data_IF_309661398074
#
_entry.id   IF_309661398074
#
_cell.length_a   1.000
_cell.length_b   1.000
_cell.length_c   1.000
_cell.angle_alpha   90.00
_cell.angle_beta   90.00
_cell.angle_gamma   90.00
#
_symmetry.space_group_name_H-M   'P 1'
#
loop_
_entity.id
_entity.type
_entity.pdbx_description
1 polymer ?
#
# COMPACT_ATOMS: atom_id res chain seq x y z
N UNK A 1 2.41 10.50 83.76
CA UNK A 1 3.17 11.65 83.24
C UNK A 1 2.56 12.82 82.67
N UNK A 2 1.06 13.09 83.64
CA UNK A 2 0.20 13.96 83.08
C UNK A 2 0.07 15.52 84.05
N UNK A 3 1.23 15.40 85.22
CA UNK A 3 0.89 16.61 85.67
C UNK A 3 1.64 17.82 85.71
N UNK A 4 2.33 17.70 84.65
CA UNK A 4 3.19 18.92 84.41
C UNK A 4 3.07 20.31 82.79
N UNK A 5 1.86 19.65 82.39
CA UNK A 5 1.54 20.60 81.28
C UNK A 5 0.63 21.54 81.42
N UNK A 6 0.91 22.51 81.50
CA UNK A 6 0.23 24.00 81.51
C UNK A 6 -0.96 24.02 80.41
N UNK A 7 -2.01 24.42 80.95
CA UNK A 7 -3.73 23.89 80.42
C UNK A 7 -3.90 24.25 78.93
N UNK A 8 -2.95 25.68 78.42
CA UNK A 8 -3.28 26.40 77.32
C UNK A 8 -2.41 25.65 76.11
N UNK A 9 -1.31 24.61 77.17
CA UNK A 9 -0.67 23.44 75.39
C UNK A 9 -1.55 22.25 75.47
N UNK A 10 -2.23 21.73 76.86
CA UNK A 10 -2.76 20.65 76.37
C UNK A 10 -4.36 20.41 75.72
N UNK A 11 -4.64 22.19 75.48
CA UNK A 11 -6.20 22.42 75.00
C UNK A 11 -5.50 22.27 73.60
N UNK A 12 -4.24 22.79 73.04
CA UNK A 12 -3.90 23.01 71.68
C UNK A 12 -3.53 21.52 71.28
N UNK A 13 -2.74 20.86 72.32
CA UNK A 13 -2.80 19.30 71.55
C UNK A 13 -4.04 18.53 71.24
N UNK A 14 -5.22 18.73 72.17
CA UNK A 14 -6.33 18.00 72.24
C UNK A 14 -7.00 18.50 70.75
N UNK A 15 -6.72 19.93 70.40
CA UNK A 15 -7.43 20.39 69.21
C UNK A 15 -6.66 19.55 68.19
N UNK A 16 -5.10 19.33 68.18
CA UNK A 16 -4.37 19.16 67.01
C UNK A 16 -5.00 17.29 67.00
N UNK A 17 -4.91 16.45 67.61
CA UNK A 17 -5.38 14.93 67.90
C UNK A 17 -6.81 15.12 67.32
N UNK A 18 -7.35 15.94 67.65
CA UNK A 18 -8.96 15.95 67.02
C UNK A 18 -8.76 16.81 65.46
N UNK A 19 -7.73 17.45 64.95
CA UNK A 19 -7.91 17.75 63.42
C UNK A 19 -6.80 16.66 62.81
N UNK A 20 -5.76 15.39 63.22
CA UNK A 20 -5.86 14.12 62.56
C UNK A 20 -6.31 13.32 61.71
N UNK A 21 -7.81 13.32 62.37
CA UNK A 21 -8.80 12.26 61.94
C UNK A 21 -9.25 12.85 60.84
N UNK A 22 -9.36 14.06 60.76
CA UNK A 22 -9.82 14.93 59.58
C UNK A 22 -9.18 14.79 58.34
N UNK A 23 -7.74 15.56 58.61
CA UNK A 23 -6.87 15.27 57.53
C UNK A 23 -6.59 14.11 57.26
N UNK A 24 -6.48 13.16 57.60
CA UNK A 24 -6.27 11.87 57.69
C UNK A 24 -7.33 11.20 56.35
N UNK A 25 -8.69 11.66 56.49
CA UNK A 25 -9.62 11.27 55.91
C UNK A 25 -9.80 12.14 55.04
N UNK A 26 -9.42 13.32 54.42
CA UNK A 26 -9.02 14.50 53.59
C UNK A 26 -8.32 13.78 52.57
N UNK A 27 -7.30 13.19 52.75
CA UNK A 27 -5.85 12.58 52.30
C UNK A 27 -6.50 11.06 51.48
N UNK A 28 -6.95 10.17 52.54
CA UNK A 28 -7.55 9.01 51.84
C UNK A 28 -8.62 9.35 50.40
N UNK A 29 -9.67 10.60 50.67
CA UNK A 29 -10.43 10.68 49.98
C UNK A 29 -9.42 11.74 48.38
N UNK A 30 -8.75 12.55 48.38
CA UNK A 30 -7.45 12.62 47.37
C UNK A 30 -6.80 11.11 46.83
N UNK A 31 -6.68 10.84 47.72
CA UNK A 31 -6.14 9.34 46.98
C UNK A 31 -6.77 8.94 46.37
N UNK A 32 -7.80 8.07 47.20
CA UNK A 32 -9.31 7.30 46.16
C UNK A 32 -9.77 8.10 44.98
N UNK A 33 -9.72 9.30 44.59
CA UNK A 33 -10.35 10.02 43.75
C UNK A 33 -8.91 10.04 42.83
N UNK A 34 -7.51 9.92 43.07
CA UNK A 34 -6.39 10.15 42.21
C UNK A 34 -6.82 8.73 41.45
N UNK A 35 -6.25 7.60 41.90
CA UNK A 35 -7.13 6.18 42.10
C UNK A 35 -7.93 5.82 40.57
N UNK A 36 -8.96 6.78 41.20
CA UNK A 36 -10.24 6.59 40.13
C UNK A 36 -10.15 7.33 38.84
N UNK A 37 -9.73 8.63 38.80
CA UNK A 37 -9.28 9.50 37.81
C UNK A 37 -8.00 8.40 36.41
N UNK A 38 -7.22 7.45 37.46
CA UNK A 38 -6.20 6.86 36.38
C UNK A 38 -6.83 5.55 35.94
N UNK A 39 -7.61 5.37 36.52
CA UNK A 39 -8.34 4.02 36.81
C UNK A 39 -9.56 4.40 35.15
N UNK A 40 -10.37 5.38 35.29
CA UNK A 40 -10.49 6.27 34.21
C UNK A 40 -10.14 6.30 32.74
N UNK A 41 -8.88 6.93 32.68
CA UNK A 41 -7.91 7.08 31.87
C UNK A 41 -7.72 5.80 31.20
N UNK A 42 -7.24 4.88 32.31
CA UNK A 42 -6.95 3.45 31.56
C UNK A 42 -8.10 3.06 30.97
N UNK A 43 -9.13 2.77 31.53
CA UNK A 43 -10.29 2.77 30.27
C UNK A 43 -10.68 3.05 29.42
N UNK A 44 -10.55 4.13 29.24
CA UNK A 44 -10.81 5.27 27.88
C UNK A 44 -9.60 4.90 26.80
N UNK A 45 -8.44 4.51 27.40
CA UNK A 45 -7.21 3.95 26.34
C UNK A 45 -7.69 2.58 25.76
N UNK A 46 -8.17 1.60 27.46
CA UNK A 46 -8.54 0.21 26.27
C UNK A 46 -9.69 0.46 25.31
N UNK A 47 -10.40 0.97 26.04
CA UNK A 47 -11.55 1.34 24.76
C UNK A 47 -11.06 2.13 23.87
N UNK A 48 -10.17 3.03 23.39
CA UNK A 48 -9.46 3.18 22.03
C UNK A 48 -8.96 2.24 21.33
N UNK A 49 -7.99 1.87 22.08
CA UNK A 49 -6.80 0.43 21.93
C UNK A 49 -8.33 -0.55 21.14
N UNK A 50 -8.83 -1.16 22.17
CA UNK A 50 -10.23 -1.74 21.20
C UNK A 50 -10.80 -1.50 20.15
N UNK A 51 -11.52 -0.50 20.11
CA UNK A 51 -11.65 0.18 18.62
C UNK A 51 -11.02 0.17 17.49
N UNK A 52 -9.72 0.79 17.80
CA UNK A 52 -8.52 0.49 16.72
C UNK A 52 -8.05 -0.85 15.99
N UNK A 53 -8.47 -1.79 17.06
CA UNK A 53 -7.92 -3.57 16.94
C UNK A 53 -9.23 -3.69 16.07
N UNK A 54 -10.56 -3.42 16.73
CA UNK A 54 -11.47 -4.26 15.76
C UNK A 54 -11.72 -3.14 14.17
N UNK A 55 -11.60 -1.93 14.19
CA UNK A 55 -11.24 -1.43 12.54
C UNK A 55 -10.30 -1.87 11.77
N UNK A 56 -9.41 -2.27 12.75
CA UNK A 56 -7.83 -2.64 11.78
C UNK A 56 -8.46 -4.35 11.27
N UNK A 57 -9.26 -5.25 12.49
CA UNK A 57 -9.47 -6.33 11.74
C UNK A 57 -10.56 -6.78 10.73
N UNK A 58 -11.67 -5.19 10.82
CA UNK A 58 -12.67 -5.69 9.95
C UNK A 58 -11.98 -5.16 8.22
N UNK A 59 -11.25 -4.29 8.69
CA UNK A 59 -10.29 -3.91 7.01
C UNK A 59 -10.01 -4.80 6.98
N UNK A 60 -8.62 -5.55 7.35
CA UNK A 60 -8.11 -7.30 6.64
C UNK A 60 -9.21 -8.17 6.34
N UNK A 61 -10.53 -8.44 6.85
CA UNK A 61 -11.29 -9.29 6.85
C UNK A 61 -12.06 -8.73 5.56
N UNK A 62 -12.68 -7.32 5.20
CA UNK A 62 -12.56 -6.89 4.06
C UNK A 62 -11.72 -7.09 2.55
N UNK A 63 -10.33 -7.05 3.18
CA UNK A 63 -9.33 -6.71 2.64
C UNK A 63 -9.10 -8.35 1.78
N UNK A 64 -9.33 -9.38 2.56
CA UNK A 64 -9.19 -10.58 2.13
C UNK A 64 -10.62 -11.44 1.58
N UNK A 65 -12.07 -11.19 1.99
CA UNK A 65 -13.02 -10.97 0.73
C UNK A 65 -12.92 -11.00 0.07
N UNK A 66 -12.06 -9.10 -0.42
CA UNK A 66 -12.22 -8.80 -1.72
C UNK A 66 -11.31 -9.69 -2.88
N UNK A 67 -10.01 -10.17 -2.18
CA UNK A 67 -8.88 -10.61 -2.99
C UNK A 67 -9.18 -12.30 -2.79
N UNK A 68 -10.28 -13.25 -2.32
CA UNK A 68 -10.10 -14.21 -1.83
C UNK A 68 -10.25 -15.08 -3.23
N UNK A 69 -11.01 -15.21 -4.20
CA UNK A 69 -11.31 -15.50 -5.30
C UNK A 69 -10.03 -15.02 -6.51
N UNK A 70 -9.01 -14.32 -6.47
CA UNK A 70 -7.64 -13.96 -7.44
C UNK A 70 -7.35 -14.99 -8.48
N UNK A 71 -7.43 -14.55 -9.00
CA UNK A 71 -6.60 -14.94 -10.40
C UNK A 71 -4.88 -15.28 -10.22
N UNK A 72 -4.49 -16.43 -9.59
CA UNK A 72 -3.18 -16.55 -9.76
C UNK A 72 -2.05 -16.17 -10.63
N UNK A 73 -2.47 -16.25 -12.07
CA UNK A 73 -2.16 -16.44 -13.08
C UNK A 73 -2.44 -14.57 -14.00
N UNK A 74 -3.08 -13.88 -13.26
CA UNK A 74 -3.38 -12.62 -13.72
C UNK A 74 -2.49 -11.87 -14.68
N UNK A 75 -1.17 -11.78 -13.52
CA UNK A 75 0.14 -10.94 -14.65
C UNK A 75 0.22 -11.82 -16.10
N UNK A 76 0.43 -13.18 -16.34
CA UNK A 76 0.56 -13.38 -17.37
C UNK A 76 -0.83 -13.28 -18.51
N UNK A 77 -1.43 -13.23 -17.77
CA UNK A 77 -3.60 -13.32 -18.75
C UNK A 77 -3.80 -12.03 -19.19
N UNK A 78 -2.99 -11.27 -18.18
CA UNK A 78 -3.74 -9.62 -18.60
C UNK A 78 -2.79 -8.55 -18.75
N UNK A 79 -1.09 -8.92 -17.96
CA UNK A 79 -0.35 -7.63 -18.02
C UNK A 79 0.66 -8.39 -19.24
N UNK A 80 1.28 -9.55 -19.23
CA UNK A 80 2.27 -9.86 -20.43
C UNK A 80 1.54 -10.39 -21.88
N UNK A 81 -0.03 -10.31 -22.25
CA UNK A 81 -0.69 -10.03 -23.42
C UNK A 81 -1.05 -8.87 -23.71
N UNK A 82 -0.15 -7.90 -23.16
CA UNK A 82 -0.53 -6.62 -23.65
C UNK A 82 0.31 -6.08 -24.93
N UNK A 83 -0.29 -5.64 -26.22
CA UNK A 83 0.31 -4.91 -26.92
C UNK A 83 0.51 -3.50 -26.69
N UNK A 84 1.86 -2.78 -27.17
CA UNK A 84 2.54 -1.29 -26.88
C UNK A 84 2.50 -0.97 -28.32
N UNK A 85 2.17 0.64 -27.90
CA UNK A 85 2.63 1.08 -29.54
C UNK A 85 2.19 0.83 -30.75
N UNK A 86 0.27 0.34 -30.57
CA UNK A 86 0.32 -0.18 -31.92
C UNK A 86 -0.24 0.84 -32.63
N UNK A 87 -0.73 2.47 -32.65
CA UNK A 87 -0.13 3.63 -33.46
C UNK A 87 1.39 3.97 -34.48
N UNK A 88 2.69 3.42 -33.98
CA UNK A 88 3.78 3.03 -34.72
C UNK A 88 3.95 1.66 -35.36
N UNK A 89 3.59 0.97 -34.63
CA UNK A 89 3.32 -0.23 -35.75
C UNK A 89 2.49 -0.33 -36.80
N UNK A 90 1.18 0.44 -36.90
CA UNK A 90 0.71 0.49 -37.61
C UNK A 90 1.22 1.24 -39.00
N UNK A 91 1.66 2.56 -38.28
CA UNK A 91 2.64 3.46 -39.48
C UNK A 91 3.66 2.64 -40.24
N UNK A 92 4.64 1.67 -39.10
CA UNK A 92 5.56 0.97 -39.80
C UNK A 92 5.15 0.07 -41.06
N UNK A 93 4.17 -0.79 -41.01
CA UNK A 93 3.96 -1.58 -41.36
C UNK A 93 3.05 -1.03 -42.80
N UNK A 94 2.77 0.21 -42.59
CA UNK A 94 2.43 1.12 -44.16
C UNK A 94 3.35 0.98 -45.20
N UNK A 95 4.25 1.73 -43.68
CA UNK A 95 5.84 2.11 -44.88
C UNK A 95 6.72 0.60 -45.07
N UNK A 96 6.67 0.02 -44.70
CA UNK A 96 7.45 -1.62 -44.91
C UNK A 96 6.55 -2.10 -46.21
N UNK A 97 5.39 -2.01 -46.33
CA UNK A 97 4.63 -2.75 -47.49
C UNK A 97 4.75 -1.73 -48.67
N UNK A 98 5.25 -0.17 -48.65
CA UNK A 98 5.87 0.23 -49.72
C UNK A 98 7.07 -0.09 -50.80
N UNK A 99 6.60 -0.33 -51.70
CA UNK A 99 7.39 -0.90 -52.99
C UNK A 99 8.92 0.47 -52.27
N UNK A 100 8.87 1.49 -52.04
CA UNK A 100 10.20 1.99 -52.16
C UNK A 100 10.95 2.14 -50.97
N UNK A 101 10.27 1.11 -49.84
CA UNK A 101 10.98 1.24 -48.63
C UNK A 101 11.06 -0.17 -48.01
N UNK A 102 10.73 -1.04 -49.14
CA UNK A 102 10.89 -2.46 -49.03
C UNK A 102 12.22 -3.12 -48.00
N UNK A 103 13.19 -2.22 -48.60
CA UNK A 103 14.60 -2.72 -48.75
C UNK A 103 15.22 -1.78 -47.50
N UNK A 104 14.28 -1.30 -46.54
CA UNK A 104 15.27 -0.20 -45.39
C UNK A 104 15.24 -1.28 -44.36
N UNK A 105 16.28 -1.64 -43.91
CA UNK A 105 16.50 -2.87 -42.56
C UNK A 105 16.87 -2.43 -41.47
N UNK A 106 16.52 -0.68 -41.39
CA UNK A 106 16.30 -0.18 -39.97
C UNK A 106 15.02 0.02 -39.35
N UNK A 107 13.74 0.10 -40.65
CA UNK A 107 12.22 -0.37 -40.68
C UNK A 107 11.80 -1.50 -39.89
N UNK A 108 12.28 -2.26 -40.72
CA UNK A 108 12.21 -3.92 -40.74
C UNK A 108 12.83 -4.55 -39.05
N UNK A 109 13.66 -4.05 -38.87
CA UNK A 109 14.40 -4.51 -37.25
C UNK A 109 13.46 -3.61 -36.23
N UNK A 110 13.31 -2.37 -36.75
CA UNK A 110 12.36 -1.31 -35.48
C UNK A 110 10.86 -2.00 -35.60
N UNK A 111 10.72 -2.74 -36.47
CA UNK A 111 9.16 -2.95 -36.58
C UNK A 111 9.09 -4.59 -35.82
N UNK A 112 10.51 -5.29 -36.10
CA UNK A 112 10.79 -6.60 -35.32
C UNK A 112 10.50 -6.66 -33.53
N UNK A 113 11.58 -5.52 -33.71
CA UNK A 113 11.65 -4.98 -32.49
C UNK A 113 10.54 -4.94 -31.32
N UNK A 114 9.53 -4.36 -32.01
CA UNK A 114 8.41 -3.93 -31.38
C UNK A 114 7.31 -5.17 -31.59
N UNK A 115 7.44 -5.89 -32.07
CA UNK A 115 5.85 -6.99 -32.26
C UNK A 115 6.78 -8.42 -31.91
N UNK A 116 8.04 -8.34 -31.73
CA UNK A 116 8.69 -9.29 -30.90
C UNK A 116 8.13 -9.44 -29.59
N UNK A 117 8.92 -10.16 -28.41
CA UNK A 117 9.27 -10.34 -27.34
C UNK A 117 9.83 -9.21 -26.27
N UNK A 118 11.07 -8.78 -27.50
CA UNK A 118 11.43 -7.18 -26.83
C UNK A 118 10.72 -6.18 -26.24
N UNK A 119 9.63 -5.96 -27.00
CA UNK A 119 8.77 -5.13 -26.59
C UNK A 119 7.57 -5.54 -25.75
N UNK A 120 7.33 -6.86 -25.05
CA UNK A 120 6.30 -7.00 -24.24
C UNK A 120 6.44 -7.06 -22.81
N UNK A 121 5.90 -7.00 -21.50
CA UNK A 121 5.93 -6.97 -20.76
C UNK A 121 6.28 -8.47 -20.23
N UNK A 122 7.08 -8.52 -19.92
CA UNK A 122 7.48 -9.85 -19.12
C UNK A 122 7.82 -9.98 -18.00
N UNK A 123 7.87 -11.06 -16.94
CA UNK A 123 7.93 -10.26 -15.39
C UNK A 123 9.16 -11.91 -15.19
N UNK A 124 9.74 -11.60 -14.31
CA UNK A 124 10.19 -12.65 -13.44
C UNK A 124 10.24 -12.95 -12.15
N UNK A 125 9.67 -13.65 -11.68
CA UNK A 125 9.07 -14.18 -10.67
C UNK A 125 10.39 -14.25 -9.28
N UNK A 126 10.52 -13.43 -8.57
CA UNK A 126 11.61 -13.36 -7.81
C UNK A 126 11.23 -14.16 -6.34
N UNK A 127 11.66 -14.06 -4.59
CA UNK A 127 11.50 -15.16 -3.91
C UNK A 127 9.80 -14.67 -3.65
N UNK A 128 9.25 -16.13 -3.20
CA UNK A 128 7.98 -16.10 -2.69
C UNK A 128 8.18 -16.12 -1.03
N UNK A 129 7.10 -14.88 -0.56
CA UNK A 129 7.56 -15.26 0.62
C UNK A 129 6.34 -15.27 1.67
N UNK A 130 6.17 -16.69 1.82
CA UNK A 130 4.91 -17.21 2.63
C UNK A 130 4.45 -16.86 4.60
N UNK A 131 3.39 -16.28 4.51
CA UNK A 131 3.14 -15.77 5.38
C UNK A 131 1.81 -17.07 5.89
N UNK A 132 0.94 -16.54 6.94
CA UNK A 132 -0.19 -17.83 7.51
C UNK A 132 -1.49 -17.55 6.65
N UNK A 133 -1.75 -16.42 5.95
CA UNK A 133 -2.94 -15.99 5.85
C UNK A 133 -2.36 -15.38 4.62
N UNK A 134 -1.61 -15.40 3.41
CA UNK A 134 -1.27 -15.14 2.24
C UNK A 134 -0.28 -14.95 1.69
N UNK A 135 0.33 -15.02 0.95
CA UNK A 135 1.50 -15.34 0.16
C UNK A 135 2.19 -13.59 -0.72
N UNK A 136 3.08 -13.62 -0.83
CA UNK A 136 4.06 -12.32 -1.10
C UNK A 136 5.05 -12.84 -2.55
N UNK A 137 4.84 -12.33 -3.55
CA UNK A 137 5.94 -12.53 -4.51
C UNK A 137 6.13 -10.87 -5.26
N UNK A 138 7.73 -11.25 -5.50
CA UNK A 138 8.13 -9.73 -6.22
C UNK A 138 8.01 -10.08 -7.53
N UNK A 139 7.58 -9.67 -8.13
CA UNK A 139 7.68 -9.66 -9.96
C UNK A 139 8.32 -8.27 -10.57
N UNK A 140 9.64 -8.61 -10.89
CA UNK A 140 10.90 -7.59 -11.54
C UNK A 140 10.60 -7.83 -13.21
N UNK A 141 10.40 -6.84 -13.59
CA UNK A 141 9.77 -6.57 -15.41
C UNK A 141 11.89 -7.02 -16.10
N UNK A 142 11.94 -8.04 -16.71
CA UNK A 142 12.92 -8.56 -17.42
C UNK A 142 13.73 -7.99 -18.19
N UNK A 143 13.00 -7.07 -19.04
CA UNK A 143 13.78 -6.01 -19.57
C UNK A 143 12.87 -4.98 -20.06
N UNK A 144 13.15 -3.68 -20.18
CA UNK A 144 12.75 -1.81 -19.98
C UNK A 144 11.76 -2.36 -21.23
N UNK A 145 10.33 -1.74 -21.14
CA UNK A 145 9.58 -1.46 -22.22
C UNK A 145 9.34 0.16 -22.58
N UNK A 146 9.31 -0.20 -23.96
CA UNK A 146 8.68 1.12 -24.56
C UNK A 146 7.34 1.22 -24.60
N UNK A 147 7.19 2.40 -24.02
CA UNK A 147 5.21 2.60 -23.93
C UNK A 147 4.52 3.93 -24.40
N UNK A 148 3.48 4.44 -24.78
CA UNK A 148 2.66 5.60 -24.83
C UNK A 148 2.16 5.75 -23.69
N UNK A 149 1.82 7.29 -23.50
CA UNK A 149 1.09 7.63 -22.31
C UNK A 149 -0.25 6.80 -22.07
N UNK A 150 -1.18 6.36 -23.35
CA UNK A 150 -2.21 6.20 -23.62
C UNK A 150 -2.03 4.18 -23.09
N UNK A 151 -0.98 3.93 -23.54
CA UNK A 151 -0.46 2.33 -22.95
C UNK A 151 -0.03 2.30 -21.50
N UNK A 152 0.43 3.54 -20.91
CA UNK A 152 0.91 3.07 -19.74
C UNK A 152 -0.76 3.64 -18.69
N UNK A 153 -1.56 4.50 -18.97
CA UNK A 153 -2.77 4.36 -18.43
C UNK A 153 -3.70 3.05 -18.82
N UNK A 154 -3.31 2.25 -19.48
CA UNK A 154 -3.87 0.89 -19.44
C UNK A 154 -3.75 -0.27 -18.22
N UNK A 155 -1.98 -0.09 -18.63
CA UNK A 155 -0.93 -0.57 -17.75
C UNK A 155 -1.45 -0.55 -16.18
N UNK A 156 -1.79 0.45 -16.08
CA UNK A 156 -2.41 1.40 -14.70
C UNK A 156 -3.58 0.89 -14.29
N UNK A 157 -4.51 1.18 -15.27
CA UNK A 157 -5.60 0.73 -14.83
C UNK A 157 -5.76 -0.64 -14.68
N UNK A 158 -4.93 -1.81 -14.76
CA UNK A 158 -5.04 -3.22 -14.64
C UNK A 158 -4.36 -3.52 -13.55
N UNK A 159 -3.04 -2.98 -13.00
CA UNK A 159 -2.53 -2.77 -11.95
C UNK A 159 -3.40 -2.40 -10.63
N UNK A 160 -4.00 -0.90 -10.71
CA UNK A 160 -4.34 -0.37 -9.52
C UNK A 160 -5.66 -0.99 -9.59
N UNK A 161 -6.19 -1.83 -10.43
CA UNK A 161 -7.59 -2.07 -10.63
C UNK A 161 -9.10 -0.80 -10.39
N UNK A 162 -8.42 0.25 -10.69
CA UNK A 162 -9.29 1.42 -11.32
C UNK A 162 -9.66 1.70 -12.79
N UNK A 163 -10.16 2.38 -12.99
CA UNK A 163 -10.89 3.05 -14.32
C UNK A 163 -10.12 4.12 -14.55
N UNK A 164 -9.22 4.02 -15.56
CA UNK A 164 -8.31 5.65 -15.57
C UNK A 164 -8.73 5.40 -17.21
N UNK A 165 -9.18 6.59 -17.91
CA UNK A 165 -9.33 7.37 -18.98
C UNK A 165 -10.83 5.94 -19.70
N UNK A 166 -9.97 5.41 -20.57
CA UNK A 166 -11.27 4.54 -21.23
C UNK A 166 -10.78 3.30 -20.81
N UNK A 167 -9.65 2.92 -20.08
CA UNK A 167 -9.41 1.82 -19.95
C UNK A 167 -10.31 1.21 -18.54
N UNK A 168 -10.72 -0.01 -18.74
CA UNK A 168 -11.49 -0.96 -17.45
C UNK A 168 -10.17 -1.67 -16.70
N UNK A 169 -10.60 -1.97 -15.51
CA UNK A 169 -9.50 -2.82 -14.82
C UNK A 169 -9.76 -4.27 -14.83
N UNK A 170 -9.11 -5.32 -14.92
CA UNK A 170 -9.45 -6.82 -15.51
C UNK A 170 -9.76 -7.62 -14.11
N UNK A 171 -10.56 -8.59 -14.31
CA UNK A 171 -11.23 -9.26 -13.59
C UNK A 171 -10.70 -9.92 -12.06
N UNK A 172 -11.16 -10.23 -11.43
CA UNK A 172 -10.34 -11.07 -10.36
C UNK A 172 -9.00 -10.80 -10.31
N UNK A 173 -8.53 -9.61 -10.05
CA UNK A 173 -6.95 -9.16 -9.78
C UNK A 173 -6.84 -9.78 -8.60
N UNK A 174 -5.77 -10.13 -8.43
CA UNK A 174 -4.84 -10.03 -6.93
C UNK A 174 -4.17 -8.59 -6.91
N UNK A 175 -4.26 -8.87 -5.09
CA UNK A 175 -3.66 -7.65 -4.71
C UNK A 175 -2.48 -7.17 -5.10
N UNK A 176 -1.60 -6.35 -6.22
CA UNK A 176 -1.06 -5.83 -6.97
C UNK A 176 -0.49 -4.31 -6.09
N UNK A 177 0.85 -3.74 -5.57
CA UNK A 177 1.42 -3.36 -5.38
C UNK A 177 2.45 -2.85 -6.42
N UNK A 178 2.90 -1.48 -6.93
CA UNK A 178 4.18 -0.80 -7.32
C UNK A 178 4.99 -0.67 -6.12
N UNK A 179 5.69 -1.27 -6.27
CA UNK A 179 7.26 -0.78 -5.70
C UNK A 179 7.98 -0.16 -6.29
N UNK A 180 8.50 -0.42 -7.58
CA UNK A 180 9.57 0.33 -8.14
C UNK A 180 8.56 1.16 -9.83
N UNK A 181 8.95 2.56 -9.72
CA UNK A 181 8.60 2.55 -10.95
C UNK A 181 9.23 3.89 -11.60
N UNK A 182 10.10 3.14 -12.63
CA UNK A 182 10.71 4.06 -13.13
C UNK A 182 10.27 4.26 -14.61
N UNK A 183 10.58 5.71 -15.58
CA UNK A 183 9.66 5.98 -16.52
C UNK A 183 10.70 6.94 -17.03
N UNK A 184 11.43 6.55 -17.90
CA UNK A 184 12.66 7.64 -18.91
C UNK A 184 11.83 8.48 -20.06
N UNK A 185 11.76 9.29 -20.85
CA UNK A 185 11.80 9.65 -21.72
C UNK A 185 12.57 9.70 -23.06
N UNK A 186 12.07 8.90 -24.00
CA UNK A 186 12.86 8.31 -25.38
C UNK A 186 12.94 9.71 -25.86
N UNK A 187 13.77 10.22 -26.62
CA UNK A 187 13.64 11.27 -27.47
C UNK A 187 13.73 10.29 -28.89
N UNK A 188 12.11 10.08 -29.27
CA UNK A 188 11.58 9.88 -30.50
C UNK A 188 11.34 10.73 -31.83
N UNK A 189 11.52 10.63 -33.16
CA UNK A 189 11.29 11.81 -34.04
C UNK A 189 10.36 12.57 -33.80
N UNK A 190 9.99 13.95 -33.45
CA UNK A 190 8.83 15.36 -33.22
C UNK A 190 7.21 15.10 -32.77
N UNK A 191 7.18 14.02 -32.96
CA UNK A 191 5.31 13.45 -32.78
C UNK A 191 4.73 12.55 -32.15
N UNK A 192 5.69 11.36 -31.56
CA UNK A 192 5.17 10.35 -30.85
C UNK A 192 6.46 10.46 -29.39
N UNK A 193 5.42 10.87 -28.29
CA UNK A 193 5.90 10.21 -27.30
C UNK A 193 6.30 9.11 -26.77
N UNK A 194 7.28 8.89 -26.85
CA UNK A 194 7.65 6.89 -26.11
C UNK A 194 8.67 7.47 -24.66
N UNK A 195 8.04 6.17 -23.84
CA UNK A 195 8.58 6.49 -22.80
C UNK A 195 9.39 4.91 -22.57
N UNK A 196 10.42 5.07 -21.79
CA UNK A 196 10.75 3.15 -21.47
C UNK A 196 10.29 3.13 -20.18
N UNK A 197 9.64 2.32 -19.63
CA UNK A 197 8.90 1.81 -18.26
C UNK A 197 9.93 0.62 -18.02
N UNK A 198 10.36 0.41 -16.62
CA UNK A 198 10.75 -0.24 -15.71
C UNK A 198 10.09 -0.24 -14.45
N UNK A 199 9.90 -1.40 -14.02
CA UNK A 199 8.64 -1.69 -13.28
C UNK A 199 9.07 -2.90 -12.78
N UNK A 200 8.22 -2.60 -11.15
CA UNK A 200 8.78 -3.69 -9.81
C UNK A 200 7.04 -3.79 -9.33
N UNK A 201 6.57 -5.00 -9.12
CA UNK A 201 5.19 -5.68 -8.41
C UNK A 201 5.64 -5.89 -7.44
N UNK A 202 4.97 -6.15 -6.51
CA UNK A 202 4.64 -7.06 -5.58
C UNK A 202 3.24 -7.42 -5.69
N UNK A 203 3.18 -9.00 -6.06
CA UNK A 203 1.85 -9.67 -5.76
C UNK A 203 1.30 -10.09 -4.76
N UNK A 204 0.40 -9.53 -3.84
CA UNK A 204 -0.07 -10.86 -2.58
C UNK A 204 -1.55 -11.23 -3.22
N UNK A 205 -1.22 -12.20 -2.71
CA UNK A 205 -2.38 -13.65 -2.97
C UNK A 205 -3.05 -13.98 -1.27
N UNK A 206 -4.34 -13.96 -1.19
CA UNK A 206 -5.06 -14.31 0.08
C UNK A 206 -5.26 -15.88 -0.14
N UNK A 207 -4.89 -16.92 1.04
CA UNK A 207 -4.60 -18.35 1.43
C UNK A 207 -6.32 -18.19 1.65
#
# INVERSE_FOLDING_TARGET
>A
MLKTIPLNRAVAYLMVIGLLPFLFVVFLFFSQRGQLEELNGMLESLQHQAFVKEKKQALNLAVRQHFRDADHFYIDKYLETLVFLEPEIETLQKIAADKNFSNDEKIKKRLELLTSQGNSLVFSEGVVQAFPLFQETIETLVHPVEVSSTDLQKILARIEGIQIGSFAPGPNRPQLIITEFKLDKKKVNEKNEVFVLNLKLLKREFL
#
